data_IF_906560245737
#
_entry.id   IF_906560245737
#
_cell.length_a   1.000
_cell.length_b   1.000
_cell.length_c   1.000
_cell.angle_alpha   90.00
_cell.angle_beta   90.00
_cell.angle_gamma   90.00
#
_symmetry.space_group_name_H-M   'P 1'
#
loop_
_entity.id
_entity.type
_entity.pdbx_description
1 polymer ?
#
# COMPACT_ATOMS: atom_id res chain seq x y z
N UNK A 1 -24.29 17.99 -26.92
CA UNK A 1 -24.95 18.54 -27.76
C UNK A 1 -24.97 18.91 -29.22
N UNK A 2 -25.73 18.03 -29.84
CA UNK A 2 -25.70 17.93 -31.61
C UNK A 2 -26.48 19.13 -31.94
N UNK A 3 -25.39 19.67 -32.79
CA UNK A 3 -26.97 21.07 -34.26
C UNK A 3 -26.69 20.22 -34.77
N UNK A 4 -28.02 20.54 -35.80
CA UNK A 4 -27.96 20.51 -36.92
C UNK A 4 -27.61 21.55 -37.92
N UNK A 5 -27.20 22.05 -38.15
CA UNK A 5 -26.77 22.84 -39.58
C UNK A 5 -25.71 23.40 -39.60
N UNK A 6 -24.44 22.96 -40.69
CA UNK A 6 -23.53 23.94 -41.60
C UNK A 6 -24.44 23.63 -42.81
N UNK A 7 -24.67 24.92 -43.84
CA UNK A 7 -24.40 25.10 -45.30
C UNK A 7 -23.19 25.05 -45.55
N UNK A 8 -23.06 24.49 -46.67
CA UNK A 8 -21.85 24.10 -47.11
C UNK A 8 -20.57 24.83 -47.19
N UNK A 9 -20.62 26.37 -46.62
CA UNK A 9 -19.36 27.09 -45.85
C UNK A 9 -18.62 26.39 -44.99
N UNK A 10 -17.43 26.83 -45.20
CA UNK A 10 -15.96 26.37 -43.96
C UNK A 10 -16.86 27.33 -43.25
N UNK A 11 -17.35 28.80 -43.00
CA UNK A 11 -17.63 29.51 -42.10
C UNK A 11 -18.35 28.91 -41.02
N UNK A 12 -19.27 28.38 -41.41
CA UNK A 12 -20.74 27.88 -40.79
C UNK A 12 -19.46 26.77 -39.86
N UNK A 13 -19.20 25.75 -40.11
CA UNK A 13 -18.66 24.88 -39.46
C UNK A 13 -17.33 25.36 -38.21
N UNK A 14 -16.42 26.49 -38.79
CA UNK A 14 -15.93 27.38 -37.67
C UNK A 14 -16.54 28.13 -37.05
N UNK A 15 -17.77 28.46 -36.75
CA UNK A 15 -18.57 29.16 -35.99
C UNK A 15 -18.87 28.31 -35.36
N UNK A 16 -19.46 26.95 -35.26
CA UNK A 16 -19.98 25.52 -34.77
C UNK A 16 -19.11 25.52 -33.39
N UNK A 17 -17.93 25.48 -33.87
CA UNK A 17 -16.24 24.82 -33.12
C UNK A 17 -16.13 25.80 -31.64
N UNK A 18 -16.67 27.54 -32.09
CA UNK A 18 -16.42 28.67 -31.41
C UNK A 18 -17.16 29.08 -30.49
N UNK A 19 -18.69 28.12 -30.69
CA UNK A 19 -19.59 28.32 -29.51
C UNK A 19 -19.94 27.16 -28.62
N UNK A 20 -18.89 25.86 -28.85
CA UNK A 20 -18.93 25.16 -28.21
C UNK A 20 -19.29 23.54 -28.66
N UNK A 21 -19.83 23.64 -30.00
CA UNK A 21 -21.26 22.49 -30.69
C UNK A 21 -19.34 21.56 -30.72
N UNK A 22 -20.15 20.27 -30.58
CA UNK A 22 -18.74 19.10 -30.25
C UNK A 22 -19.36 18.11 -32.02
N UNK A 23 -20.35 18.69 -31.89
CA UNK A 23 -20.79 17.13 -33.33
C UNK A 23 -21.93 18.06 -34.04
N UNK A 24 -21.22 17.73 -35.38
CA UNK A 24 -22.34 18.69 -36.73
C UNK A 24 -22.18 17.78 -38.02
N UNK A 25 -24.13 17.90 -38.28
CA UNK A 25 -24.02 17.09 -39.27
C UNK A 25 -24.60 18.20 -40.27
N UNK A 26 -23.91 18.06 -41.68
CA UNK A 26 -23.91 18.96 -43.02
C UNK A 26 -25.18 18.39 -43.75
N UNK A 27 -26.19 19.54 -44.35
CA UNK A 27 -26.88 18.85 -45.38
C UNK A 27 -26.45 18.80 -46.67
N UNK A 28 -27.43 18.06 -47.48
CA UNK A 28 -28.62 17.37 -46.74
C UNK A 28 -27.79 16.00 -46.08
N UNK A 29 -28.59 15.33 -44.95
CA UNK A 29 -28.33 15.05 -43.79
C UNK A 29 -29.31 13.53 -44.55
N UNK A 30 -28.30 12.40 -44.35
CA UNK A 30 -29.15 11.38 -43.99
C UNK A 30 -29.37 10.42 -42.61
N UNK A 31 -30.85 10.00 -42.39
CA UNK A 31 -31.38 9.86 -41.07
C UNK A 31 -30.60 8.94 -40.59
N UNK A 32 -29.74 7.70 -41.39
CA UNK A 32 -28.83 6.80 -40.51
C UNK A 32 -27.47 7.62 -39.79
N UNK A 33 -27.07 8.61 -40.31
CA UNK A 33 -25.91 9.43 -39.79
C UNK A 33 -26.31 10.28 -38.51
N UNK A 34 -27.69 10.88 -38.90
CA UNK A 34 -28.37 11.28 -37.31
C UNK A 34 -28.75 10.09 -36.12
N UNK A 35 -29.21 9.43 -36.77
CA UNK A 35 -29.61 8.09 -35.44
C UNK A 35 -28.56 7.70 -34.72
N UNK A 36 -27.10 7.49 -35.75
CA UNK A 36 -26.53 7.19 -35.60
C UNK A 36 -25.28 7.64 -34.58
N UNK A 37 -25.13 9.13 -34.57
CA UNK A 37 -24.36 10.19 -34.04
C UNK A 37 -25.56 10.10 -32.42
N UNK A 38 -26.99 10.53 -32.59
CA UNK A 38 -27.84 10.12 -31.11
C UNK A 38 -27.54 9.40 -30.43
N UNK A 39 -27.08 7.93 -30.77
CA UNK A 39 -27.25 6.80 -30.36
C UNK A 39 -25.96 7.12 -29.39
N UNK A 40 -24.85 7.47 -30.34
CA UNK A 40 -22.99 7.47 -29.33
C UNK A 40 -23.59 8.29 -28.51
N UNK A 41 -23.98 9.65 -28.37
CA UNK A 41 -24.12 10.86 -27.68
C UNK A 41 -24.79 9.90 -26.48
N UNK A 42 -25.85 9.66 -26.45
CA UNK A 42 -26.55 8.47 -25.21
C UNK A 42 -26.09 7.55 -24.76
N UNK A 43 -25.34 7.22 -25.47
CA UNK A 43 -24.47 5.74 -25.17
C UNK A 43 -23.03 6.59 -24.30
N UNK A 44 -22.71 7.33 -24.71
CA UNK A 44 -21.65 8.04 -23.65
C UNK A 44 -22.07 8.63 -22.64
N UNK A 45 -23.32 9.30 -22.49
CA UNK A 45 -23.39 10.02 -21.45
C UNK A 45 -24.11 9.20 -19.93
N UNK A 46 -24.53 7.92 -20.83
CA UNK A 46 -24.54 7.07 -20.08
C UNK A 46 -23.66 5.72 -19.45
N UNK A 47 -22.82 5.69 -20.43
CA UNK A 47 -21.16 5.34 -19.74
C UNK A 47 -20.49 6.23 -19.00
N UNK A 48 -20.56 7.41 -19.07
CA UNK A 48 -20.12 8.45 -18.21
C UNK A 48 -20.69 8.73 -16.75
N UNK A 49 -22.14 8.57 -16.91
CA UNK A 49 -22.85 7.94 -15.53
C UNK A 49 -22.40 6.90 -14.93
N UNK A 50 -22.41 5.92 -15.65
CA UNK A 50 -21.84 4.67 -14.72
C UNK A 50 -20.54 4.53 -13.99
N UNK A 51 -19.07 5.08 -14.97
CA UNK A 51 -18.38 5.65 -14.21
C UNK A 51 -18.00 6.51 -13.16
N UNK A 52 -19.17 7.22 -13.40
CA UNK A 52 -19.28 8.11 -11.64
C UNK A 52 -20.00 7.37 -10.70
N UNK A 53 -20.88 6.75 -11.00
CA UNK A 53 -21.90 5.92 -9.95
C UNK A 53 -20.62 4.96 -9.55
N UNK A 54 -20.03 3.97 -10.04
CA UNK A 54 -18.59 3.35 -9.84
C UNK A 54 -17.66 4.17 -9.13
N UNK A 55 -17.28 4.60 -9.52
CA UNK A 55 -15.99 5.57 -8.97
C UNK A 55 -16.77 5.96 -7.29
N UNK A 56 -17.74 6.76 -7.04
CA UNK A 56 -18.02 6.78 -6.01
C UNK A 56 -18.57 5.59 -4.60
N UNK A 57 -18.91 4.38 -5.70
CA UNK A 57 -19.00 3.42 -4.69
C UNK A 57 -17.87 2.58 -4.38
N UNK A 58 -16.78 2.93 -5.14
CA UNK A 58 -15.41 2.23 -5.15
C UNK A 58 -14.55 2.92 -3.62
N UNK A 59 -15.17 4.91 -4.21
CA UNK A 59 -14.62 5.23 -2.96
C UNK A 59 -15.18 5.03 -1.60
N UNK A 60 -16.68 4.90 -1.25
CA UNK A 60 -16.91 3.97 -0.17
C UNK A 60 -16.39 2.85 -0.08
N UNK A 61 -16.30 1.84 -0.22
CA UNK A 61 -15.58 0.56 -0.33
C UNK A 61 -14.29 0.76 0.30
N UNK A 62 -13.17 2.04 -0.66
CA UNK A 62 -11.91 1.88 0.00
C UNK A 62 -12.10 2.39 1.19
N UNK A 63 -12.72 3.39 1.73
CA UNK A 63 -12.73 4.04 3.05
C UNK A 63 -13.64 3.19 4.11
N UNK A 64 -14.46 2.23 3.90
CA UNK A 64 -14.60 0.99 4.80
C UNK A 64 -13.56 -0.10 4.58
N UNK A 65 -13.22 -0.30 3.54
CA UNK A 65 -11.76 -1.04 4.22
C UNK A 65 -10.59 -0.76 4.57
N UNK A 66 -10.63 0.62 4.71
CA UNK A 66 -9.35 1.55 5.42
C UNK A 66 -9.72 1.15 6.81
N UNK A 67 -10.89 1.59 7.39
CA UNK A 67 -11.86 1.38 8.99
C UNK A 67 -11.44 0.08 8.89
N UNK A 68 -11.37 -0.87 8.28
CA UNK A 68 -11.30 -1.98 9.10
C UNK A 68 -10.09 -2.63 9.32
N UNK A 69 -9.22 -2.25 8.27
CA UNK A 69 -7.54 -2.49 8.34
C UNK A 69 -7.28 -1.98 9.83
N UNK A 70 -7.84 -0.64 10.07
CA UNK A 70 -7.12 0.01 11.25
C UNK A 70 -7.51 -0.77 12.35
N UNK A 71 -8.66 -0.62 12.22
CA UNK A 71 -9.57 -1.62 13.81
C UNK A 71 -8.79 -3.15 13.89
N UNK A 72 -8.63 -3.92 12.63
CA UNK A 72 -7.24 -5.16 12.38
C UNK A 72 -6.11 -4.89 12.80
N UNK A 73 -5.13 -3.41 12.51
CA UNK A 73 -3.94 -3.47 13.18
C UNK A 73 -4.30 -3.41 14.54
N UNK A 74 -5.25 -2.38 15.17
CA UNK A 74 -5.11 -2.20 16.60
C UNK A 74 -5.53 -3.34 17.49
N UNK A 75 -6.14 -4.47 16.95
CA UNK A 75 -6.50 -5.84 17.15
C UNK A 75 -5.21 -6.20 17.96
N UNK A 76 -4.84 -6.71 16.55
CA UNK A 76 -3.27 -7.18 16.55
C UNK A 76 -2.19 -6.49 16.89
N UNK A 77 -2.16 -5.49 17.69
CA UNK A 77 -1.62 -4.47 18.57
C UNK A 77 -1.51 -5.30 19.83
N UNK A 78 -2.39 -5.15 20.21
CA UNK A 78 -3.24 -5.80 21.51
C UNK A 78 -2.73 -7.21 21.83
N UNK A 79 -2.76 -8.06 20.67
CA UNK A 79 -2.64 -9.42 21.29
C UNK A 79 -0.83 -9.55 21.10
N UNK A 80 0.19 -8.69 20.62
CA UNK A 80 1.45 -9.04 20.21
C UNK A 80 2.18 -9.04 21.53
N UNK A 81 1.65 -8.65 23.08
CA UNK A 81 2.18 -9.01 24.32
C UNK A 81 2.04 -10.16 24.47
N UNK A 82 2.03 -11.40 23.81
CA UNK A 82 1.74 -12.56 24.01
C UNK A 82 2.96 -12.99 23.50
N UNK A 83 4.05 -12.58 22.56
CA UNK A 83 4.93 -12.85 22.01
C UNK A 83 6.47 -12.90 22.79
N UNK A 84 6.21 -12.27 23.80
CA UNK A 84 7.76 -11.27 24.07
C UNK A 84 8.40 -12.35 25.63
N UNK A 85 7.36 -13.29 25.58
CA UNK A 85 8.09 -14.24 26.45
C UNK A 85 8.83 -15.80 26.19
N UNK A 86 10.03 -15.27 25.60
CA UNK A 86 11.21 -16.03 25.59
C UNK A 86 11.46 -17.43 26.49
N UNK A 87 11.08 -18.43 25.79
CA UNK A 87 10.98 -20.03 27.05
C UNK A 87 12.12 -19.88 27.33
N UNK A 88 12.95 -19.70 28.52
CA UNK A 88 14.22 -19.76 29.27
C UNK A 88 13.77 -21.48 29.56
N UNK A 89 15.08 -22.03 29.63
CA UNK A 89 15.22 -23.62 30.56
C UNK A 89 15.71 -22.89 31.75
N UNK A 90 14.93 -23.59 33.11
CA UNK A 90 15.39 -22.64 33.77
C UNK A 90 16.61 -24.14 34.94
N UNK A 91 16.81 -24.84 34.09
CA UNK A 91 18.20 -25.34 34.47
C UNK A 91 18.99 -24.88 33.61
N UNK A 92 19.50 -25.02 32.44
CA UNK A 92 20.38 -24.50 31.63
C UNK A 92 20.47 -23.39 30.75
N UNK A 93 19.75 -22.58 31.48
CA UNK A 93 19.03 -21.18 30.38
C UNK A 93 19.32 -21.13 28.97
N UNK A 94 19.45 -22.09 28.21
CA UNK A 94 18.71 -21.91 26.65
C UNK A 94 17.61 -21.42 26.66
N UNK A 95 17.63 -21.28 25.37
CA UNK A 95 16.16 -20.53 24.47
C UNK A 95 15.36 -21.17 23.87
N UNK A 96 14.40 -22.02 24.09
CA UNK A 96 13.09 -22.57 22.95
C UNK A 96 12.75 -21.41 22.04
N UNK A 97 12.68 -22.23 20.66
CA UNK A 97 12.77 -21.32 19.39
C UNK A 97 11.14 -21.69 19.10
N UNK A 98 10.71 -21.06 18.00
CA UNK A 98 9.31 -21.04 17.41
C UNK A 98 9.44 -22.50 16.87
N UNK A 99 10.18 -23.58 16.58
CA UNK A 99 10.29 -24.55 15.92
C UNK A 99 10.18 -25.64 17.60
N UNK A 100 10.39 -25.18 18.82
CA UNK A 100 10.90 -26.00 19.42
C UNK A 100 12.03 -26.36 20.00
N UNK A 101 12.93 -25.57 19.32
CA UNK A 101 14.68 -26.45 19.79
C UNK A 101 14.82 -25.48 20.88
N UNK A 102 15.93 -26.24 21.37
CA UNK A 102 16.74 -25.59 22.48
C UNK A 102 18.05 -25.25 21.94
N UNK A 103 18.58 -23.95 21.84
CA UNK A 103 19.62 -23.14 21.57
C UNK A 103 20.47 -22.40 22.72
N UNK A 104 21.29 -21.76 22.55
CA UNK A 104 22.02 -21.00 23.66
C UNK A 104 21.54 -19.47 23.28
N UNK A 105 21.63 -18.52 23.80
CA UNK A 105 21.06 -17.12 23.71
C UNK A 105 21.98 -16.25 22.86
N UNK A 106 22.74 -16.90 22.46
CA UNK A 106 23.94 -15.86 21.52
C UNK A 106 23.43 -16.36 20.08
N UNK A 107 23.15 -17.61 19.83
CA UNK A 107 22.65 -18.05 18.42
C UNK A 107 21.11 -17.70 18.25
N UNK A 108 20.30 -17.73 19.24
CA UNK A 108 19.56 -16.84 19.59
C UNK A 108 18.58 -15.49 18.61
N UNK A 109 19.68 -14.93 19.81
CA UNK A 109 19.41 -13.33 19.25
C UNK A 109 20.23 -13.12 18.16
N UNK A 110 21.31 -13.91 17.53
CA UNK A 110 22.13 -13.33 16.27
C UNK A 110 21.40 -13.43 15.05
N UNK A 111 20.13 -14.68 15.28
CA UNK A 111 19.28 -15.27 14.22
C UNK A 111 18.33 -14.52 14.35
N UNK A 112 17.32 -14.06 15.17
CA UNK A 112 16.26 -13.39 15.41
C UNK A 112 16.65 -12.25 15.59
N UNK A 113 17.87 -10.95 15.42
CA UNK A 113 17.78 -9.72 15.61
C UNK A 113 19.00 -9.20 14.64
N UNK A 114 19.58 -8.09 14.65
CA UNK A 114 20.83 -7.51 14.10
C UNK A 114 21.49 -7.05 14.79
N UNK A 115 21.76 -8.11 15.87
CA UNK A 115 22.99 -8.13 16.93
C UNK A 115 24.29 -9.52 16.38
N UNK A 116 25.19 -8.62 16.63
CA UNK A 116 26.29 -9.38 16.37
C UNK A 116 27.58 -9.68 17.98
N UNK A 117 27.40 -10.71 18.24
CA UNK A 117 27.97 -11.17 19.50
C UNK A 117 29.70 -11.23 19.47
N UNK A 118 30.26 -10.33 20.18
CA UNK A 118 31.59 -10.02 20.44
C UNK A 118 32.08 -10.50 21.78
N UNK A 119 32.87 -11.25 21.86
CA UNK A 119 33.41 -12.29 22.88
C UNK A 119 34.55 -11.36 23.80
N UNK A 120 33.77 -10.81 25.70
CA UNK A 120 35.18 -10.18 25.94
C UNK A 120 34.93 -10.58 27.69
N UNK A 121 35.45 -10.55 28.45
CA UNK A 121 36.13 -10.55 29.74
C UNK A 121 35.49 -9.24 30.64
N UNK A 122 34.61 -9.21 31.17
CA UNK A 122 33.98 -7.59 31.93
C UNK A 122 35.30 -7.59 33.15
N UNK A 123 35.51 -6.79 33.97
CA UNK A 123 36.91 -5.82 35.00
C UNK A 123 36.90 -7.09 35.85
N UNK A 124 35.45 -7.93 36.58
CA UNK A 124 35.63 -8.64 37.87
C UNK A 124 36.07 -9.74 37.06
N UNK A 125 35.76 -10.60 35.88
CA UNK A 125 36.11 -11.59 35.58
C UNK A 125 37.44 -11.65 34.88
N UNK A 126 38.00 -10.44 34.53
CA UNK A 126 39.50 -10.24 34.57
C UNK A 126 40.05 -10.45 35.21
N UNK A 127 40.03 -9.82 36.19
CA UNK A 127 40.46 -9.50 38.00
C UNK A 127 40.71 -11.18 38.44
N UNK A 128 39.60 -11.86 37.90
CA UNK A 128 39.66 -13.04 38.20
C UNK A 128 40.77 -14.13 37.85
N UNK A 129 40.67 -13.96 36.64
CA UNK A 129 41.00 -15.01 35.52
C UNK A 129 42.30 -14.53 35.35
N UNK A 130 43.15 -13.11 35.51
CA UNK A 130 43.95 -12.20 35.34
C UNK A 130 44.27 -11.69 36.54
N UNK A 131 44.88 -11.89 37.35
CA UNK A 131 45.08 -10.66 38.70
C UNK A 131 46.13 -10.04 38.58
N UNK A 132 47.41 -10.13 37.85
CA UNK A 132 48.47 -9.96 37.58
C UNK A 132 48.63 -8.76 36.66
N UNK A 133 47.78 -8.64 35.49
CA UNK A 133 47.27 -7.75 34.52
C UNK A 133 46.58 -6.80 34.44
N UNK A 134 46.61 -5.79 34.18
CA UNK A 134 45.73 -4.75 33.94
C UNK A 134 44.90 -4.63 33.00
N UNK A 135 43.45 -4.11 32.93
CA UNK A 135 42.19 -4.51 32.41
C UNK A 135 42.28 -3.58 30.79
N UNK A 136 42.89 -4.24 29.92
CA UNK A 136 42.44 -3.22 28.55
C UNK A 136 41.57 -1.94 28.86
N UNK A 137 42.03 -0.78 28.66
CA UNK A 137 41.11 0.25 28.89
C UNK A 137 40.64 0.71 26.88
N UNK A 138 40.01 -0.28 26.09
CA UNK A 138 39.57 0.05 24.81
C UNK A 138 38.53 -0.29 24.58
N UNK A 139 37.35 0.37 23.77
CA UNK A 139 36.23 -0.25 23.54
C UNK A 139 36.45 -0.85 22.43
N UNK A 140 35.93 -2.80 22.63
CA UNK A 140 35.50 -3.50 21.35
C UNK A 140 34.34 -2.91 21.14
#
# INVERSE_FOLDING_TARGET
MLFLSAANEEADKLRGFQVGGMDFITKPFHVEEVLARVNTHIQLARSRRDIADKNRALEALTAELRSQNEALTSALAQIKVLKEFLPICSGCKKIRDDQGEWQDVDTYLSTHSDITFTHGLCPGCFKLYYPDYTYPSGKS
#
